data_IF_191280046158
#
_entry.id   IF_191280046158
#
_cell.length_a   1.000
_cell.length_b   1.000
_cell.length_c   1.000
_cell.angle_alpha   90.00
_cell.angle_beta   90.00
_cell.angle_gamma   90.00
#
_symmetry.space_group_name_H-M   'P 1'
#
loop_
_entity.id
_entity.type
_entity.pdbx_description
1 polymer ?
#
# COMPACT_ATOMS: atom_id res chain seq x y z
N UNK A 1 39.29 -3.12 -0.72
CA UNK A 1 38.65 -2.64 0.22
C UNK A 1 37.10 -3.21 -0.32
N UNK A 2 36.32 -3.39 0.52
CA UNK A 2 34.79 -3.91 0.65
C UNK A 2 33.97 -2.83 -0.18
N UNK A 3 33.21 -2.90 -1.07
CA UNK A 3 32.81 -2.13 -1.83
C UNK A 3 31.59 -0.86 -0.83
N UNK A 4 31.62 0.04 -1.28
CA UNK A 4 30.88 1.00 -0.12
C UNK A 4 29.78 1.41 -0.66
N UNK A 5 28.73 1.24 -0.13
CA UNK A 5 27.32 1.56 -0.21
C UNK A 5 27.10 2.91 -1.54
N UNK A 6 27.99 3.34 -1.57
CA UNK A 6 27.99 4.10 -2.81
C UNK A 6 28.98 3.99 -4.62
N UNK A 7 29.48 3.03 -4.38
CA UNK A 7 29.92 1.43 -4.60
C UNK A 7 28.79 0.66 -5.67
N UNK A 8 28.29 0.31 -4.16
CA UNK A 8 27.17 -0.45 -5.00
C UNK A 8 26.20 0.40 -5.41
N UNK A 9 25.53 1.24 -5.08
CA UNK A 9 24.37 2.33 -5.82
C UNK A 9 25.00 2.76 -6.92
N UNK A 10 25.72 3.30 -7.49
CA UNK A 10 26.14 3.61 -8.82
C UNK A 10 26.41 2.37 -9.59
N UNK A 11 26.93 1.15 -9.39
CA UNK A 11 26.87 -0.06 -10.10
C UNK A 11 25.57 -0.40 -10.28
N UNK A 12 24.49 -0.40 -9.57
CA UNK A 12 23.00 -0.58 -9.58
C UNK A 12 22.24 0.23 -10.69
N UNK A 13 22.67 1.49 -10.54
CA UNK A 13 22.27 2.45 -11.02
C UNK A 13 22.61 2.77 -12.86
N UNK A 14 24.00 2.03 -12.98
CA UNK A 14 24.67 1.97 -14.57
C UNK A 14 24.13 0.54 -15.44
N UNK A 15 23.48 -0.49 -14.36
CA UNK A 15 22.97 -1.53 -14.90
C UNK A 15 21.28 -1.17 -15.24
N UNK A 16 20.77 -0.37 -14.54
CA UNK A 16 19.07 0.32 -14.51
C UNK A 16 19.24 0.24 -16.54
N UNK A 17 18.38 -0.23 -17.05
CA UNK A 17 18.13 0.42 -18.19
C UNK A 17 17.65 1.91 -18.45
N UNK A 18 18.00 2.79 -19.68
CA UNK A 18 17.23 4.20 -19.28
C UNK A 18 16.02 3.71 -19.92
N UNK A 19 14.79 2.68 -19.78
CA UNK A 19 13.50 2.78 -19.46
C UNK A 19 12.76 4.14 -18.94
N UNK A 20 12.71 4.95 -19.17
CA UNK A 20 12.16 6.14 -18.67
C UNK A 20 10.85 5.28 -17.96
N UNK A 21 10.55 5.79 -16.75
CA UNK A 21 9.17 5.23 -15.94
C UNK A 21 8.01 5.09 -16.72
N UNK A 22 7.56 4.10 -17.32
CA UNK A 22 6.25 4.54 -17.85
C UNK A 22 4.80 5.09 -17.33
N UNK A 23 4.73 5.76 -18.16
CA UNK A 23 3.39 6.77 -17.38
C UNK A 23 2.63 5.78 -16.91
N UNK A 24 2.40 4.71 -16.81
CA UNK A 24 0.91 3.34 -15.90
C UNK A 24 2.12 3.09 -14.84
N UNK A 25 3.30 3.08 -14.87
CA UNK A 25 4.12 2.35 -13.37
C UNK A 25 4.62 3.42 -12.89
N UNK A 26 4.60 4.50 -13.07
CA UNK A 26 4.47 6.03 -12.62
C UNK A 26 3.34 6.56 -11.79
N UNK A 27 2.10 6.40 -12.39
CA UNK A 27 0.44 6.28 -12.31
C UNK A 27 0.11 5.70 -10.60
N UNK A 28 0.79 4.46 -10.86
CA UNK A 28 0.46 2.94 -9.99
C UNK A 28 1.10 3.38 -8.87
N UNK A 29 2.56 4.01 -9.23
CA UNK A 29 3.82 4.01 -7.74
C UNK A 29 2.67 5.22 -6.70
N UNK A 30 1.98 6.51 -7.59
CA UNK A 30 1.92 7.45 -6.80
C UNK A 30 -0.07 7.44 -6.49
N UNK A 31 -0.56 6.46 -6.67
CA UNK A 31 -1.91 6.82 -6.91
C UNK A 31 -2.38 6.60 -5.71
N UNK A 32 -3.26 7.74 -5.30
CA UNK A 32 -3.85 7.68 -3.69
C UNK A 32 -4.79 7.90 -3.77
N UNK A 33 -5.92 7.24 -3.20
CA UNK A 33 -7.00 7.29 -2.60
C UNK A 33 -7.67 8.53 -3.01
N UNK A 34 -8.77 9.17 -3.38
CA UNK A 34 -9.37 10.14 -3.59
C UNK A 34 -10.69 10.46 -2.64
N UNK A 35 -10.51 12.05 -2.13
CA UNK A 35 -11.17 11.82 -0.80
C UNK A 35 -12.76 11.59 -0.89
N UNK A 36 -13.31 11.72 -2.10
CA UNK A 36 -14.91 10.97 -2.35
C UNK A 36 -15.05 9.39 -3.34
N UNK A 37 -13.71 9.37 -3.02
CA UNK A 37 -13.67 7.70 -3.50
C UNK A 37 -13.69 6.68 -2.42
N UNK A 38 -14.38 5.34 -2.07
CA UNK A 38 -14.40 4.38 -1.22
C UNK A 38 -13.56 3.67 -1.15
N UNK A 39 -13.07 3.25 -0.01
CA UNK A 39 -11.42 2.23 0.03
C UNK A 39 -11.88 1.19 -1.18
N UNK A 40 -12.95 0.71 -1.22
CA UNK A 40 -13.11 -1.01 -2.40
C UNK A 40 -13.27 -0.25 -3.42
N UNK A 41 -13.16 0.96 -4.37
CA UNK A 41 -13.23 1.61 -5.59
C UNK A 41 -11.77 1.83 -5.52
N UNK A 42 -11.46 2.37 -4.60
CA UNK A 42 -9.85 3.06 -4.78
C UNK A 42 -9.00 1.02 -4.96
N UNK A 43 -9.34 0.29 -4.15
CA UNK A 43 -8.50 -0.69 -4.45
C UNK A 43 -8.78 -1.75 -6.11
N UNK A 44 -9.94 -1.22 -6.13
CA UNK A 44 -9.96 -1.89 -7.93
C UNK A 44 -9.74 -1.11 -8.88
N UNK A 45 -9.53 0.42 -8.61
CA UNK A 45 -8.40 1.15 -9.43
C UNK A 45 -7.35 0.58 -9.10
N UNK A 46 -7.06 0.28 -7.97
CA UNK A 46 -5.03 0.17 -8.35
C UNK A 46 -4.77 -1.08 -9.15
N UNK A 47 -5.78 -2.13 -8.65
CA UNK A 47 -5.85 -3.40 -9.16
C UNK A 47 -5.85 -3.53 -11.37
N UNK A 48 -6.63 -2.86 -11.53
CA UNK A 48 -6.91 -2.04 -13.16
C UNK A 48 -5.87 -1.90 -13.44
N UNK A 49 -4.95 -0.81 -12.79
CA UNK A 49 -3.49 -0.24 -12.79
C UNK A 49 -2.57 -1.22 -12.94
N UNK A 50 -2.36 -1.91 -12.10
CA UNK A 50 -1.56 -3.17 -12.01
C UNK A 50 -1.72 -4.30 -12.91
N UNK A 51 -3.20 -4.37 -13.13
CA UNK A 51 -3.14 -5.42 -14.63
C UNK A 51 -2.44 -4.70 -15.98
N UNK A 52 -2.89 -3.18 -16.04
CA UNK A 52 -1.82 -2.70 -16.79
C UNK A 52 -0.78 -2.98 -17.08
N UNK A 53 0.45 -2.16 -16.03
CA UNK A 53 1.53 -2.37 -15.84
C UNK A 53 2.47 -4.27 -15.63
N UNK A 54 1.36 -4.87 -15.26
CA UNK A 54 2.05 -5.83 -15.44
C UNK A 54 2.18 -7.10 -16.69
N UNK A 55 0.93 -6.72 -17.41
CA UNK A 55 0.80 -6.90 -18.80
C UNK A 55 2.02 -5.88 -19.92
N UNK A 56 2.11 -5.00 -19.80
CA UNK A 56 2.79 -4.11 -20.52
C UNK A 56 4.47 -4.13 -20.28
N UNK A 57 4.80 -4.71 -19.24
CA UNK A 57 6.17 -4.59 -18.36
C UNK A 57 6.70 -6.36 -18.19
N UNK A 58 5.58 -7.58 -18.40
CA UNK A 58 5.24 -8.87 -17.96
C UNK A 58 5.18 -9.58 -19.28
N UNK A 59 5.84 -9.11 -20.85
CA UNK A 59 5.10 -9.53 -21.97
C UNK A 59 5.85 -10.87 -22.06
N UNK A 60 6.94 -11.02 -21.06
CA UNK A 60 8.08 -12.52 -21.41
C UNK A 60 7.92 -13.27 -19.71
N UNK A 61 6.41 -12.70 -19.10
CA UNK A 61 6.19 -13.76 -17.91
C UNK A 61 5.07 -14.85 -18.74
N UNK A 62 4.60 -15.66 -18.01
CA UNK A 62 3.43 -16.38 -18.07
C UNK A 62 2.43 -15.88 -17.61
N UNK A 63 1.20 -16.51 -17.86
CA UNK A 63 -0.02 -15.87 -17.26
C UNK A 63 -0.56 -15.35 -15.76
N UNK A 64 -0.12 -16.95 -15.16
CA UNK A 64 0.30 -16.94 -13.60
C UNK A 64 1.20 -16.13 -12.74
N UNK A 65 2.08 -15.72 -13.39
CA UNK A 65 3.30 -15.01 -12.97
C UNK A 65 2.70 -13.44 -12.99
N UNK A 66 2.47 -12.87 -14.18
CA UNK A 66 1.98 -12.08 -14.38
C UNK A 66 0.82 -11.32 -13.26
N UNK A 67 -0.30 -12.49 -13.61
CA UNK A 67 -1.54 -12.07 -12.17
C UNK A 67 -1.05 -12.05 -11.14
N UNK A 68 0.22 -12.85 -10.32
CA UNK A 68 1.45 -12.59 -8.93
C UNK A 68 1.29 -11.73 -9.14
N UNK A 69 2.15 -11.06 -10.11
CA UNK A 69 2.91 -9.80 -10.08
C UNK A 69 1.98 -8.66 -10.06
N UNK A 70 0.71 -8.44 -10.55
CA UNK A 70 -0.15 -7.62 -10.77
C UNK A 70 -0.99 -7.24 -9.24
N UNK A 71 -0.90 -8.49 -8.53
CA UNK A 71 -1.41 -8.55 -7.44
C UNK A 71 -0.77 -7.81 -6.40
N UNK A 72 1.01 -8.34 -6.53
CA UNK A 72 1.75 -7.67 -5.45
C UNK A 72 1.96 -5.77 -5.86
N UNK A 73 2.18 -5.92 -7.42
CA UNK A 73 1.54 -4.08 -7.32
C UNK A 73 0.78 -3.14 -6.63
N UNK A 74 -0.19 -3.86 -7.21
CA UNK A 74 -1.97 -3.52 -6.73
C UNK A 74 -2.07 -3.38 -5.06
N UNK A 75 -1.35 -4.56 -4.27
CA UNK A 75 -1.32 -4.29 -2.78
C UNK A 75 0.12 -3.43 -2.20
N UNK A 76 0.46 -3.56 -2.75
CA UNK A 76 2.06 -2.24 -2.52
C UNK A 76 1.46 -0.74 -3.02
N UNK A 77 0.87 -0.60 -3.96
CA UNK A 77 0.05 0.58 -4.61
C UNK A 77 -1.07 0.68 -3.10
N UNK A 78 -2.04 -0.07 -2.99
CA UNK A 78 -3.27 0.42 -1.99
C UNK A 78 -2.56 0.71 -0.67
N UNK A 79 -1.52 -0.37 -0.44
CA UNK A 79 -1.36 0.23 1.15
C UNK A 79 -0.99 1.50 1.26
N UNK A 80 0.28 1.83 0.38
CA UNK A 80 0.93 3.62 0.17
C UNK A 80 -0.51 4.83 -0.22
N UNK A 81 -1.11 4.34 -0.53
CA UNK A 81 -2.30 5.17 -1.57
C UNK A 81 -3.44 5.34 -0.67
N UNK A 82 -4.22 4.76 0.40
CA UNK A 82 -4.99 4.56 1.23
C UNK A 82 -5.38 5.56 2.25
N UNK A 83 -4.30 6.67 2.48
CA UNK A 83 -4.64 7.38 2.48
C UNK A 83 -3.82 7.81 4.11
N UNK A 84 -3.41 8.71 4.32
CA UNK A 84 -2.53 9.69 5.83
C UNK A 84 -3.23 8.88 7.01
N UNK A 85 -4.19 8.26 7.27
CA UNK A 85 -5.08 7.96 8.48
C UNK A 85 -5.36 6.17 8.74
N UNK A 86 -5.12 5.69 7.48
CA UNK A 86 -5.02 3.98 6.96
C UNK A 86 -3.56 3.64 7.13
N UNK A 87 -2.71 4.24 5.67
CA UNK A 87 -1.73 3.43 5.65
C UNK A 87 -0.75 3.25 6.55
N UNK A 88 -0.85 4.30 7.97
CA UNK A 88 0.36 3.76 9.26
C UNK A 88 0.17 2.73 9.57
N UNK A 89 -1.52 2.72 10.17
CA UNK A 89 -2.14 1.54 10.78
C UNK A 89 -1.80 -0.19 9.77
N UNK A 90 -1.99 -0.06 8.56
CA UNK A 90 -1.80 -0.57 7.35
C UNK A 90 -0.40 -1.09 7.57
N UNK A 91 0.36 -0.34 7.62
CA UNK A 91 1.49 -1.05 7.39
C UNK A 91 2.14 -1.34 9.19
N UNK A 92 1.41 -1.35 9.95
CA UNK A 92 1.97 -1.62 11.20
C UNK A 92 1.16 -3.26 11.71
N UNK A 93 -0.02 -3.05 10.96
CA UNK A 93 -0.72 -4.16 10.61
C UNK A 93 -0.20 -5.58 9.94
N UNK A 94 0.33 -5.37 9.08
CA UNK A 94 0.96 -6.09 7.81
C UNK A 94 0.28 -6.70 7.35
N UNK A 95 -0.90 -6.63 6.64
CA UNK A 95 -1.61 -7.39 5.91
C UNK A 95 -0.73 -8.26 5.04
N UNK A 96 -1.03 -9.71 4.70
CA UNK A 96 -0.33 -10.58 3.78
C UNK A 96 -1.21 -10.49 1.97
N UNK A 97 -2.18 -9.56 2.43
CA UNK A 97 -3.38 -10.02 1.08
C UNK A 97 -3.30 -8.42 0.89
N UNK A 98 -3.99 -8.69 -0.73
CA UNK A 98 -4.65 -6.90 -0.57
C UNK A 98 -6.08 -6.98 -0.16
N UNK A 99 -6.94 -8.49 -0.09
CA UNK A 99 -8.25 -8.79 0.52
C UNK A 99 -8.27 -8.47 1.92
N UNK A 100 -6.85 -8.96 2.64
CA UNK A 100 -7.04 -8.45 4.18
C UNK A 100 -7.04 -7.25 4.54
N UNK A 101 -5.79 -6.16 3.37
CA UNK A 101 -5.66 -4.95 3.49
C UNK A 101 -6.94 -4.09 3.13
N UNK A 102 -8.06 -4.43 2.32
CA UNK A 102 -9.04 -4.08 1.74
C UNK A 102 -9.96 -4.28 3.67
N UNK A 103 -10.11 -5.36 3.80
CA UNK A 103 -11.12 -5.60 5.26
C UNK A 103 -11.29 -4.55 6.18
N UNK A 104 -9.38 -4.61 6.26
CA UNK A 104 -9.04 -4.24 7.60
C UNK A 104 -9.20 -2.72 7.30
N UNK A 105 -8.82 -2.42 6.24
CA UNK A 105 -9.14 -0.01 5.75
C UNK A 105 -10.48 -0.20 5.86
N UNK A 106 -11.74 -1.21 5.58
CA UNK A 106 -13.02 -0.56 5.40
C UNK A 106 -13.66 -0.91 7.37
N UNK A 107 -12.40 -2.04 8.30
CA UNK A 107 -13.27 -1.91 9.17
C UNK A 107 -12.49 -1.07 10.37
N UNK A 108 -11.11 -0.28 9.95
CA UNK A 108 -10.58 0.86 10.45
C UNK A 108 -11.38 2.38 10.22
N UNK A 109 -12.10 2.19 9.16
CA UNK A 109 -12.93 3.38 8.72
C UNK A 109 -14.43 3.67 9.37
N UNK A 110 -14.95 2.36 9.66
CA UNK A 110 -16.03 2.05 10.82
C UNK A 110 -15.43 2.82 12.02
N UNK A 111 -14.43 2.48 12.89
CA UNK A 111 -14.17 2.67 13.67
C UNK A 111 -13.64 4.26 13.69
N UNK A 112 -12.94 4.74 12.72
CA UNK A 112 -13.01 5.94 13.09
C UNK A 112 -14.05 7.19 13.31
N UNK A 113 -15.13 6.32 11.98
CA UNK A 113 -16.32 7.08 12.22
C UNK A 113 -17.00 6.80 13.15
N UNK A 114 -17.41 5.40 13.94
CA UNK A 114 -18.15 5.38 15.53
C UNK A 114 -17.57 5.60 17.03
N UNK A 115 -15.91 5.37 16.48
CA UNK A 115 -15.63 5.57 17.63
C UNK A 115 -15.21 4.64 18.58
N UNK A 116 -15.91 3.61 18.36
CA UNK A 116 -16.23 2.44 18.85
C UNK A 116 -15.07 1.50 18.79
N UNK A 117 -13.75 1.33 19.31
CA UNK A 117 -13.52 0.22 19.58
C UNK A 117 -13.37 -1.28 20.03
N UNK A 118 -14.38 -1.68 20.27
CA UNK A 118 -14.70 -3.04 20.96
C UNK A 118 -15.10 -4.14 19.97
N UNK A 119 -15.56 -3.42 18.34
CA UNK A 119 -16.15 -4.30 17.38
C UNK A 119 -15.57 -5.04 16.82
N UNK A 120 -14.09 -5.13 16.84
CA UNK A 120 -13.75 -6.06 15.72
C UNK A 120 -13.08 -7.49 15.40
N UNK A 121 -13.21 -8.04 17.44
CA UNK A 121 -12.22 -9.29 17.19
C UNK A 121 -10.48 -9.45 16.78
N UNK A 122 -10.29 -8.31 16.68
CA UNK A 122 -8.93 -7.68 16.72
C UNK A 122 -8.23 -8.15 17.88
N UNK A 123 -6.89 -9.35 18.27
CA UNK A 123 -6.18 -9.48 19.31
C UNK A 123 -5.72 -8.15 19.90
N UNK A 124 -5.64 -8.38 21.00
CA UNK A 124 -5.34 -7.19 22.52
C UNK A 124 -4.10 -6.64 22.16
N UNK A 125 -3.09 -7.01 21.76
CA UNK A 125 -1.96 -6.16 21.17
C UNK A 125 -1.89 -5.25 19.91
N UNK A 126 -3.00 -5.85 19.26
CA UNK A 126 -3.35 -5.38 17.97
C UNK A 126 -4.10 -3.98 18.09
N UNK A 127 -5.22 -4.04 18.87
CA UNK A 127 -5.90 -2.87 19.20
C UNK A 127 -5.19 -2.23 20.36
N UNK A 128 -4.31 -2.44 21.17
CA UNK A 128 -3.38 -2.15 22.11
C UNK A 128 -2.78 -0.61 20.80
N UNK A 129 -2.15 -1.16 20.06
CA UNK A 129 -0.89 -0.63 19.33
C UNK A 129 -1.53 0.39 18.81
N UNK A 130 -2.91 0.65 17.97
CA UNK A 130 -4.08 1.14 17.14
C UNK A 130 -4.15 2.47 17.88
N UNK A 131 -4.72 1.63 19.56
CA UNK A 131 -5.21 3.02 20.17
C UNK A 131 -3.77 3.86 20.63
N UNK A 132 -2.32 3.44 20.80
CA UNK A 132 -1.19 4.12 20.95
C UNK A 132 -1.29 4.86 19.44
N UNK A 133 -1.58 4.57 18.37
CA UNK A 133 -1.20 5.31 17.30
C UNK A 133 -2.63 6.38 16.97
N UNK A 134 -3.59 5.82 17.47
CA UNK A 134 -4.80 7.42 17.31
C UNK A 134 -4.73 7.90 18.73
N UNK A 135 -4.44 7.68 19.93
CA UNK A 135 -4.17 8.88 20.62
C UNK A 135 -3.46 9.45 20.90
N UNK A 136 -1.78 8.94 19.68
CA UNK A 136 -0.78 10.10 19.62
C UNK A 136 -0.97 10.90 18.46
N UNK A 137 -1.79 10.10 17.75
CA UNK A 137 -2.03 11.01 16.31
C UNK A 137 -3.44 12.54 16.54
N UNK A 138 -4.36 12.20 18.02
CA UNK A 138 -5.23 13.30 18.53
C UNK A 138 -4.42 14.64 19.02
N UNK A 139 -3.44 14.05 19.86
CA UNK A 139 -2.29 14.54 20.55
C UNK A 139 -1.83 15.43 19.51
N UNK A 140 -1.35 15.40 18.26
CA UNK A 140 -0.52 15.93 17.61
C UNK A 140 -1.40 17.16 16.89
N UNK A 141 -3.10 16.95 17.06
CA UNK A 141 -4.08 18.30 16.46
C UNK A 141 -4.60 18.93 17.57
N UNK A 142 -4.34 18.79 18.57
CA UNK A 142 -4.89 19.62 20.02
C UNK A 142 -3.34 20.40 20.46
N UNK A 143 -2.78 20.85 19.91
CA UNK A 143 -1.30 21.68 20.16
C UNK A 143 -1.17 22.90 18.65
#
# INVERSE_FOLDING_TARGET
GPPTYDGAKRALLRHLPKNEPRPEAEQLHFAKRRADELITEFADRVCEMACAVARDDGRHLSEDDCMTWARALAFGAFVRGAGKELTPILMLLQPETLNDAVNWAIELEVMLETGEKEVLGWDMPTVGLIDKYLGWARGLWEN
#
